data_IF_348526689183
#
_entry.id   IF_348526689183
#
_cell.length_a   1.000
_cell.length_b   1.000
_cell.length_c   1.000
_cell.angle_alpha   90.00
_cell.angle_beta   90.00
_cell.angle_gamma   90.00
#
_symmetry.space_group_name_H-M   'P 1'
#
loop_
_entity.id
_entity.type
_entity.pdbx_description
1 polymer ?
#
# COMPACT_ATOMS: atom_id res chain seq x y z
N UNK A 1 57.41 -18.24 -62.91
CA UNK A 1 56.22 -17.55 -62.81
C UNK A 1 55.69 -17.67 -61.87
N UNK A 2 54.92 -16.19 -61.18
CA UNK A 2 53.81 -15.90 -60.02
C UNK A 2 52.28 -16.45 -60.88
N UNK A 3 51.66 -16.62 -60.11
CA UNK A 3 51.35 -16.10 -58.66
C UNK A 3 49.77 -16.84 -58.14
N UNK A 4 49.25 -16.68 -56.86
CA UNK A 4 47.69 -16.09 -56.33
C UNK A 4 47.38 -17.37 -55.63
N UNK A 5 46.72 -16.88 -54.46
CA UNK A 5 46.08 -16.31 -53.58
C UNK A 5 45.81 -17.37 -52.65
N UNK A 6 45.84 -17.22 -51.43
CA UNK A 6 45.40 -16.61 -50.27
C UNK A 6 43.65 -16.76 -50.04
N UNK A 7 43.65 -17.53 -48.94
CA UNK A 7 42.11 -16.88 -48.45
C UNK A 7 42.37 -18.28 -46.94
N UNK A 8 42.53 -17.29 -45.77
CA UNK A 8 42.55 -17.10 -44.48
C UNK A 8 41.11 -17.63 -44.14
N UNK A 9 40.54 -18.33 -43.47
CA UNK A 9 39.14 -18.44 -42.87
C UNK A 9 39.48 -17.93 -41.58
N UNK A 10 39.31 -16.56 -41.12
CA UNK A 10 39.06 -15.97 -39.84
C UNK A 10 37.71 -16.70 -39.55
N UNK A 11 37.55 -17.08 -38.56
CA UNK A 11 36.42 -17.59 -37.56
C UNK A 11 36.54 -16.80 -36.32
N UNK A 12 35.23 -15.96 -36.69
CA UNK A 12 34.47 -14.88 -36.14
C UNK A 12 34.48 -15.77 -34.63
N UNK A 13 34.84 -15.15 -33.38
CA UNK A 13 34.94 -16.01 -32.16
C UNK A 13 33.21 -14.87 -32.06
N UNK A 14 32.18 -15.56 -32.23
CA UNK A 14 31.30 -14.89 -31.78
C UNK A 14 30.97 -14.61 -30.03
N UNK A 15 31.19 -13.97 -29.81
CA UNK A 15 31.33 -12.92 -28.25
C UNK A 15 29.88 -13.10 -28.39
N UNK A 16 28.80 -13.65 -28.03
CA UNK A 16 27.54 -13.82 -27.19
C UNK A 16 28.01 -13.41 -25.71
N UNK A 17 27.94 -11.98 -25.90
CA UNK A 17 27.11 -11.44 -24.31
C UNK A 17 26.12 -11.97 -24.21
N UNK A 18 25.79 -12.83 -22.75
CA UNK A 18 24.59 -13.10 -22.65
C UNK A 18 24.64 -11.28 -21.77
N UNK A 19 23.37 -10.87 -22.97
CA UNK A 19 22.28 -10.08 -21.88
C UNK A 19 21.57 -10.66 -21.09
N UNK A 20 22.51 -9.96 -19.71
CA UNK A 20 21.58 -10.45 -18.29
C UNK A 20 20.70 -8.77 -18.79
N UNK A 21 19.42 -9.51 -19.11
CA UNK A 21 18.17 -8.41 -18.82
C UNK A 21 17.97 -8.73 -17.01
N UNK A 22 18.97 -7.92 -16.04
CA UNK A 22 18.49 -7.92 -14.67
C UNK A 22 16.62 -7.77 -15.37
N UNK A 23 15.68 -8.44 -14.44
CA UNK A 23 14.54 -8.80 -14.45
C UNK A 23 14.22 -7.01 -13.99
N UNK A 24 13.91 -6.47 -14.67
CA UNK A 24 13.28 -4.95 -13.70
C UNK A 24 11.97 -5.43 -12.62
N UNK A 25 12.36 -4.98 -11.66
CA UNK A 25 12.12 -6.17 -10.24
C UNK A 25 10.54 -5.43 -10.15
N UNK A 26 9.62 -6.43 -11.31
CA UNK A 26 8.17 -6.30 -11.05
C UNK A 26 7.57 -6.46 -9.62
N UNK A 27 6.82 -5.76 -9.10
CA UNK A 27 6.61 -5.92 -7.36
C UNK A 27 6.05 -6.88 -7.44
N UNK A 28 6.32 -7.63 -6.06
CA UNK A 28 5.70 -8.79 -6.07
C UNK A 28 4.64 -9.37 -4.86
N UNK A 29 3.41 -9.25 -5.85
CA UNK A 29 2.43 -9.63 -4.60
C UNK A 29 2.43 -11.00 -4.33
N UNK A 30 1.55 -10.96 -2.93
CA UNK A 30 1.65 -12.23 -2.22
C UNK A 30 0.28 -12.07 -1.64
N UNK A 31 -0.45 -13.31 -1.92
CA UNK A 31 -1.88 -12.97 -0.96
C UNK A 31 -1.63 -14.14 -0.15
N UNK A 32 -1.77 -13.95 0.80
CA UNK A 32 -1.90 -14.75 2.33
C UNK A 32 -3.44 -16.04 2.62
N UNK A 33 -2.64 -17.30 2.44
CA UNK A 33 -3.78 -18.65 2.35
C UNK A 33 -4.59 -18.38 2.90
N UNK A 34 -6.27 -18.82 2.53
CA UNK A 34 -7.43 -18.33 3.52
C UNK A 34 -7.71 -17.00 4.60
N UNK A 35 -6.79 -16.26 4.23
CA UNK A 35 -7.07 -14.69 4.79
C UNK A 35 -8.06 -13.66 3.35
N UNK A 36 -8.21 -12.70 3.85
CA UNK A 36 -8.39 -11.59 2.66
C UNK A 36 -7.44 -10.38 2.90
N UNK A 37 -5.97 -11.18 2.95
CA UNK A 37 -5.16 -10.18 3.09
C UNK A 37 -4.18 -10.70 2.47
N UNK A 38 -3.34 -9.81 1.82
CA UNK A 38 -2.50 -9.91 0.93
C UNK A 38 -1.03 -8.34 0.80
N UNK A 39 -0.08 -8.81 0.41
CA UNK A 39 1.24 -8.06 0.17
C UNK A 39 1.51 -7.65 -1.04
N UNK A 40 2.34 -6.26 -0.91
CA UNK A 40 2.70 -5.67 -2.10
C UNK A 40 4.12 -5.29 -2.03
N UNK A 41 5.22 -5.89 -2.59
CA UNK A 41 6.39 -5.41 -2.26
C UNK A 41 7.65 -4.30 -3.29
N UNK A 42 7.29 -3.29 -3.31
CA UNK A 42 8.26 -2.45 -4.03
C UNK A 42 9.35 -1.87 -3.36
N UNK A 43 10.66 -1.80 -3.99
CA UNK A 43 11.95 -1.31 -3.81
C UNK A 43 12.13 -0.10 -5.18
N UNK A 44 12.73 0.91 -4.03
CA UNK A 44 12.98 2.01 -5.06
C UNK A 44 14.36 1.39 -5.44
N UNK A 45 14.90 1.26 -7.16
CA UNK A 45 16.13 0.61 -7.50
C UNK A 45 17.02 1.74 -7.31
N UNK A 46 17.06 2.98 -6.78
CA UNK A 46 18.48 3.90 -6.88
C UNK A 46 18.31 4.13 -5.57
N UNK A 47 17.24 4.16 -4.36
CA UNK A 47 17.62 4.37 -3.04
C UNK A 47 17.81 3.01 -2.21
N UNK A 48 17.20 2.04 -2.60
CA UNK A 48 16.97 0.95 -2.31
C UNK A 48 15.82 0.71 -1.21
N UNK A 49 15.05 1.98 -1.14
CA UNK A 49 13.86 2.53 0.33
C UNK A 49 12.75 1.61 0.04
N UNK A 50 11.86 0.97 0.69
CA UNK A 50 10.97 0.13 1.04
C UNK A 50 9.77 0.69 0.49
N UNK A 51 8.93 0.43 -0.38
CA UNK A 51 7.65 1.27 -0.43
C UNK A 51 6.67 0.04 -0.48
N UNK A 52 6.82 -0.66 0.67
CA UNK A 52 5.59 -2.16 0.34
C UNK A 52 4.40 -1.97 1.42
N UNK A 53 3.54 -2.63 1.01
CA UNK A 53 2.03 -2.42 1.66
C UNK A 53 1.13 -3.60 1.65
N UNK A 54 0.64 -3.57 3.29
CA UNK A 54 -0.12 -5.28 3.41
C UNK A 54 -1.79 -4.51 3.25
N UNK A 55 -2.18 -5.22 2.43
CA UNK A 55 -3.79 -4.84 2.24
C UNK A 55 -4.63 -5.57 2.63
N UNK A 56 -5.66 -5.14 3.33
CA UNK A 56 -7.02 -6.13 4.13
C UNK A 56 -8.13 -5.63 3.18
N UNK A 57 -8.59 -6.76 2.35
CA UNK A 57 -9.96 -6.79 2.06
C UNK A 57 -11.39 -6.69 2.57
N UNK A 58 -12.35 -5.41 2.88
CA UNK A 58 -13.16 -5.95 3.54
C UNK A 58 -14.28 -7.22 3.62
N UNK A 59 -14.39 -7.18 5.02
CA UNK A 59 -15.46 -8.53 5.33
C UNK A 59 -16.42 -8.35 4.51
N UNK A 60 -17.35 -7.16 4.80
CA UNK A 60 -18.59 -6.53 4.33
C UNK A 60 -18.90 -7.26 2.90
N UNK A 61 -17.78 -7.31 1.65
CA UNK A 61 -18.00 -7.42 0.26
C UNK A 61 -17.60 -6.31 -0.20
N UNK A 62 -17.83 -5.28 0.21
CA UNK A 62 -17.82 -3.86 -0.26
C UNK A 62 -16.55 -3.47 -1.23
N UNK A 63 -16.34 -2.99 -2.36
CA UNK A 63 -14.94 -2.69 -3.02
C UNK A 63 -14.62 -1.55 -2.13
N UNK A 64 -13.95 -2.26 -0.95
CA UNK A 64 -13.18 -1.36 -0.44
C UNK A 64 -11.94 -2.14 0.38
N UNK A 65 -10.86 -1.15 0.57
CA UNK A 65 -9.72 -1.98 1.42
C UNK A 65 -8.90 -0.86 2.28
N UNK A 66 -8.38 -1.65 3.54
CA UNK A 66 -7.46 -0.78 4.37
C UNK A 66 -6.19 -1.18 3.42
N UNK A 67 -4.66 0.00 3.68
CA UNK A 67 -4.01 -0.47 3.60
C UNK A 67 -2.74 -0.37 4.70
N UNK A 68 -1.75 -0.85 5.25
CA UNK A 68 -0.72 -0.48 5.80
C UNK A 68 0.61 -0.15 4.68
N UNK A 69 0.75 0.70 4.80
CA UNK A 69 1.57 1.19 4.08
C UNK A 69 2.90 1.64 4.66
N UNK A 70 4.16 1.21 3.95
CA UNK A 70 5.60 1.68 4.75
C UNK A 70 5.75 2.50 3.86
N UNK A 71 6.00 3.85 4.60
CA UNK A 71 6.51 4.98 4.17
C UNK A 71 7.90 5.00 4.84
N UNK A 72 9.32 5.50 4.57
CA UNK A 72 10.56 5.34 5.23
C UNK A 72 10.50 7.03 5.67
N UNK A 73 11.05 7.25 6.91
CA UNK A 73 10.77 6.45 7.98
C UNK A 73 9.60 5.94 8.84
N UNK A 74 8.48 5.57 8.60
CA UNK A 74 7.31 4.94 9.39
C UNK A 74 6.55 3.84 8.61
N UNK A 75 5.01 4.43 8.86
CA UNK A 75 4.09 3.79 8.10
C UNK A 75 2.50 4.68 8.25
N UNK A 76 1.74 4.45 7.28
CA UNK A 76 0.65 5.20 7.64
C UNK A 76 -0.34 4.13 6.73
N UNK A 77 -1.88 4.21 7.60
CA UNK A 77 -2.57 3.49 7.18
C UNK A 77 -3.39 4.72 5.68
N UNK A 78 -3.89 3.80 4.94
CA UNK A 78 -4.63 4.10 4.11
C UNK A 78 -6.36 3.67 3.60
N UNK A 79 -7.37 4.36 3.42
CA UNK A 79 -8.22 3.64 3.34
C UNK A 79 -8.52 4.25 1.59
N UNK A 80 -9.02 2.84 1.21
CA UNK A 80 -9.78 2.71 -0.55
C UNK A 80 -10.74 2.61 0.09
N UNK A 81 -11.90 3.48 0.03
CA UNK A 81 -13.86 3.45 -0.03
C UNK A 81 -13.99 3.06 -1.39
N UNK A 82 -15.15 2.42 -1.23
CA UNK A 82 -16.09 2.23 -2.35
C UNK A 82 -16.70 3.34 -2.66
N UNK A 83 -16.54 4.04 -2.48
CA UNK A 83 -17.79 5.72 -2.98
C UNK A 83 -16.88 6.56 -2.68
N UNK A 84 -16.91 8.06 -3.72
CA UNK A 84 -16.26 8.90 -3.19
C UNK A 84 -16.21 9.68 -2.28
N UNK A 85 -15.29 9.93 -1.72
CA UNK A 85 -15.20 10.40 0.10
C UNK A 85 -15.14 12.21 0.04
N UNK A 86 -15.25 12.95 -1.52
CA UNK A 86 -14.54 14.33 -1.37
C UNK A 86 -15.09 14.74 -3.32
N UNK A 87 -15.27 16.40 -2.60
CA UNK A 87 -15.49 16.37 -4.40
C UNK A 87 -13.89 17.15 -5.02
N UNK A 88 -13.48 16.92 -6.04
CA UNK A 88 -11.95 17.02 -6.52
C UNK A 88 -11.62 18.90 -7.07
N UNK A 89 -12.75 19.30 -7.06
CA UNK A 89 -13.49 20.35 -7.73
C UNK A 89 -13.71 21.65 -6.70
N UNK A 90 -13.58 21.18 -5.58
CA UNK A 90 -14.04 21.91 -4.44
C UNK A 90 -12.75 22.48 -3.13
N UNK A 91 -11.90 23.11 -3.48
CA UNK A 91 -10.81 22.51 -2.51
C UNK A 91 -11.42 23.15 -0.77
N UNK A 92 -11.15 21.90 -0.72
CA UNK A 92 -11.76 21.44 1.01
C UNK A 92 -10.67 20.41 1.60
N UNK A 93 -10.34 20.29 3.12
CA UNK A 93 -9.70 19.35 3.46
C UNK A 93 -10.51 18.38 3.89
N UNK A 94 -9.63 17.28 3.93
CA UNK A 94 -10.72 15.38 3.91
C UNK A 94 -10.80 15.68 5.66
N UNK A 95 -10.37 16.67 6.37
CA UNK A 95 -11.36 16.79 8.06
C UNK A 95 -12.35 17.52 7.82
N UNK A 96 -12.68 18.27 7.06
CA UNK A 96 -13.79 19.07 6.43
C UNK A 96 -14.94 18.38 5.93
N UNK A 97 -14.68 17.31 5.21
CA UNK A 97 -15.66 16.46 4.41
C UNK A 97 -16.28 15.18 5.03
N UNK A 98 -15.34 14.40 5.56
CA UNK A 98 -15.83 13.44 6.61
C UNK A 98 -15.07 13.09 7.84
N UNK A 99 -15.31 12.46 8.86
CA UNK A 99 -14.88 12.37 9.94
C UNK A 99 -14.89 10.77 10.03
N UNK A 100 -13.48 10.15 10.46
CA UNK A 100 -12.80 9.06 10.53
C UNK A 100 -13.06 7.91 11.74
N UNK A 101 -13.60 7.25 12.32
CA UNK A 101 -13.60 6.90 13.38
C UNK A 101 -13.14 5.09 13.10
N UNK A 102 -12.58 4.33 14.10
CA UNK A 102 -12.11 3.00 14.27
C UNK A 102 -12.74 2.51 15.38
N UNK A 103 -12.84 1.14 15.71
CA UNK A 103 -12.28 0.19 16.73
C UNK A 103 -11.73 -0.91 16.55
N UNK A 104 -10.97 -1.66 17.27
CA UNK A 104 -10.50 -2.90 17.14
C UNK A 104 -11.09 -4.14 18.17
N UNK A 105 -11.10 -4.88 17.75
CA UNK A 105 -11.81 -6.09 18.34
C UNK A 105 -13.19 -5.64 19.03
N UNK A 106 -14.30 -4.76 18.28
CA UNK A 106 -15.62 -4.34 18.64
C UNK A 106 -15.35 -3.80 19.85
N UNK A 107 -14.27 -2.63 20.26
CA UNK A 107 -14.44 -1.73 21.26
C UNK A 107 -14.89 -0.77 21.28
N UNK A 108 -14.67 0.25 22.00
CA UNK A 108 -14.89 1.72 21.79
C UNK A 108 -14.79 2.30 20.37
N UNK A 109 -15.71 3.01 20.12
CA UNK A 109 -15.34 3.61 18.79
C UNK A 109 -14.88 5.31 18.98
N UNK A 110 -13.00 5.03 18.22
CA UNK A 110 -12.44 6.13 18.42
C UNK A 110 -12.14 7.08 17.38
N UNK A 111 -12.21 8.25 17.32
CA UNK A 111 -11.69 9.19 16.67
C UNK A 111 -10.49 8.98 15.72
N UNK A 112 -10.35 8.82 13.99
CA UNK A 112 -8.98 9.21 13.79
C UNK A 112 -8.63 10.82 13.76
N UNK A 113 -7.53 11.55 14.46
CA UNK A 113 -7.29 12.72 15.21
C UNK A 113 -7.56 13.59 13.62
N UNK A 114 -6.78 12.93 12.62
CA UNK A 114 -6.89 14.06 11.29
C UNK A 114 -6.77 12.97 10.16
N UNK A 115 -7.33 13.10 9.20
CA UNK A 115 -7.29 12.58 7.98
C UNK A 115 -6.90 13.57 6.72
N UNK A 116 -6.34 13.21 5.36
CA UNK A 116 -5.70 13.69 4.45
C UNK A 116 -5.89 12.78 3.30
N UNK A 117 -5.69 14.05 2.39
CA UNK A 117 -6.50 13.10 0.76
C UNK A 117 -5.01 12.51 -0.11
N UNK A 118 -5.48 11.10 -0.08
CA UNK A 118 -3.75 11.05 -0.83
C UNK A 118 -4.46 11.64 -2.49
N UNK A 119 -3.46 12.47 -2.77
CA UNK A 119 -3.80 12.91 -4.47
C UNK A 119 -2.25 12.04 -5.14
N UNK A 120 -2.08 11.50 -5.78
CA UNK A 120 -1.55 10.60 -6.62
C UNK A 120 -0.82 12.61 -7.50
N UNK A 121 0.26 12.42 -8.08
CA UNK A 121 0.80 12.99 -9.07
C UNK A 121 -0.46 13.39 -10.14
N UNK A 122 -1.36 12.11 -10.47
CA UNK A 122 -2.27 12.19 -11.52
C UNK A 122 -3.33 12.49 -10.58
N UNK A 123 -4.34 13.55 -10.66
CA UNK A 123 -5.86 13.64 -9.92
C UNK A 123 -6.51 12.58 -10.58
N UNK A 124 -6.82 11.63 -10.33
CA UNK A 124 -7.37 10.09 -11.25
C UNK A 124 -8.78 10.01 -10.00
N UNK A 125 -9.81 9.37 -10.79
CA UNK A 125 -11.04 9.06 -10.11
C UNK A 125 -10.59 8.23 -8.75
N UNK A 126 -9.53 7.31 -8.67
CA UNK A 126 -9.20 7.19 -7.50
C UNK A 126 -9.00 7.94 -6.14
N UNK A 127 -8.50 9.38 -6.16
CA UNK A 127 -7.67 9.82 -5.52
C UNK A 127 -9.03 10.36 -4.79
N UNK A 128 -9.99 10.20 -5.45
CA UNK A 128 -12.11 11.08 -4.38
C UNK A 128 -12.00 9.70 -3.51
N UNK A 129 -11.69 8.55 -3.35
CA UNK A 129 -11.48 7.63 -2.75
C UNK A 129 -10.94 7.41 -1.57
N UNK A 130 -9.63 7.90 -1.98
CA UNK A 130 -8.58 7.76 -0.59
C UNK A 130 -8.18 8.39 0.55
N UNK A 131 -8.23 8.16 1.69
CA UNK A 131 -8.04 8.78 3.12
C UNK A 131 -6.67 8.02 3.84
N UNK A 132 -5.22 9.21 3.99
CA UNK A 132 -4.62 8.62 4.58
C UNK A 132 -4.76 9.46 5.79
N UNK A 133 -4.62 8.30 6.85
CA UNK A 133 -4.76 8.32 8.34
C UNK A 133 -3.90 9.17 9.11
N UNK A 134 -3.80 10.43 9.43
CA UNK A 134 -2.88 11.57 9.82
C UNK A 134 -3.17 11.83 11.20
N UNK A 135 -2.76 10.54 12.02
CA UNK A 135 -3.30 10.29 13.49
C UNK A 135 -2.22 8.76 14.15
N UNK A 136 -0.98 9.76 14.92
CA UNK A 136 -0.14 8.58 15.18
C UNK A 136 -0.75 7.72 15.70
N UNK A 137 -1.90 7.95 16.97
CA UNK A 137 -2.21 6.95 17.79
C UNK A 137 -3.51 6.12 17.13
N UNK A 138 -4.33 6.35 16.14
CA UNK A 138 -5.20 5.93 15.38
C UNK A 138 -4.16 4.78 14.53
N UNK A 139 -3.22 5.17 13.90
CA UNK A 139 -1.92 4.06 13.38
C UNK A 139 -1.56 3.17 13.96
N UNK A 140 -0.84 3.49 15.18
CA UNK A 140 -0.48 3.13 16.10
C UNK A 140 -1.34 1.75 17.03
N UNK A 141 -2.01 2.26 17.17
CA UNK A 141 -3.45 1.19 17.70
C UNK A 141 -4.01 0.27 16.87
N UNK A 142 -4.67 0.62 15.44
CA UNK A 142 -4.73 -0.44 14.49
C UNK A 142 -3.91 -1.24 13.91
N UNK A 143 -2.26 -0.68 13.95
CA UNK A 143 -1.25 -1.85 13.52
C UNK A 143 -1.14 -2.48 14.84
N UNK A 144 -1.23 -2.53 15.88
CA UNK A 144 -0.97 -3.08 17.03
C UNK A 144 -2.70 -4.19 16.77
N UNK A 145 -3.83 -3.92 16.35
CA UNK A 145 -4.77 -5.09 16.84
C UNK A 145 -4.59 -5.83 15.32
N UNK A 146 -3.96 -4.98 13.65
CA UNK A 146 -3.90 -6.10 12.56
C UNK A 146 -2.79 -7.01 13.34
N UNK A 147 -1.89 -6.46 14.43
CA UNK A 147 -0.91 -7.83 14.25
C UNK A 147 -1.08 -8.56 15.05
N UNK A 148 -2.28 -8.40 16.27
CA UNK A 148 -2.64 -9.52 16.38
C UNK A 148 -3.88 -10.26 16.11
N UNK A 149 -3.86 -10.36 15.00
CA UNK A 149 -5.10 -10.51 14.04
C UNK A 149 -6.50 -10.04 14.27
N UNK A 150 -6.54 -9.00 14.94
CA UNK A 150 -7.71 -8.49 15.64
C UNK A 150 -8.59 -8.18 14.21
N UNK A 151 -9.85 -7.98 14.42
CA UNK A 151 -10.57 -7.32 13.63
C UNK A 151 -10.81 -5.60 13.67
N UNK A 152 -11.04 -5.21 13.02
CA UNK A 152 -10.59 -3.26 12.43
C UNK A 152 -11.90 -2.80 12.10
N UNK A 153 -12.63 -2.12 12.93
CA UNK A 153 -14.01 -1.76 12.47
C UNK A 153 -13.63 -0.27 12.18
N UNK A 154 -13.84 0.35 10.70
CA UNK A 154 -14.07 1.73 10.17
C UNK A 154 -14.96 2.30 10.23
N UNK A 155 -15.42 3.80 10.66
CA UNK A 155 -17.05 4.57 10.52
C UNK A 155 -16.71 5.52 10.08
N UNK A 156 -17.04 5.72 8.39
CA UNK A 156 -17.06 6.99 7.90
C UNK A 156 -18.01 7.88 8.22
N UNK A 157 -18.13 8.75 8.82
CA UNK A 157 -19.12 9.98 8.70
C UNK A 157 -19.10 11.09 7.47
N UNK A 158 -20.13 11.18 7.07
CA UNK A 158 -19.97 12.66 6.55
C UNK A 158 -20.40 13.69 6.77
N UNK A 159 -19.75 15.01 6.41
CA UNK A 159 -19.83 16.46 6.69
C UNK A 159 -20.89 16.92 5.76
N UNK A 160 -21.61 17.84 6.18
CA UNK A 160 -21.82 19.33 4.95
C UNK A 160 -21.03 19.46 3.64
N UNK A 161 -20.16 18.93 3.80
CA UNK A 161 -19.04 19.13 2.37
C UNK A 161 -18.93 17.56 2.17
N UNK A 162 -19.55 16.41 2.45
CA UNK A 162 -19.35 15.34 1.66
C UNK A 162 -20.49 14.71 0.70
N UNK A 163 -19.73 14.28 -0.27
CA UNK A 163 -20.86 13.65 -1.54
C UNK A 163 -21.35 12.36 -0.81
N UNK A 164 -21.17 12.13 0.26
CA UNK A 164 -21.45 10.59 1.13
C UNK A 164 -22.60 11.09 1.32
N UNK A 165 -23.90 10.51 1.35
CA UNK A 165 -25.45 10.38 1.79
C UNK A 165 -25.69 10.13 2.94
N UNK A 166 -25.07 9.21 3.42
CA UNK A 166 -25.04 8.05 4.97
C UNK A 166 -23.42 8.03 5.66
N UNK A 167 -23.20 7.52 6.86
CA UNK A 167 -22.44 7.24 7.49
C UNK A 167 -22.38 5.74 6.68
N UNK A 168 -20.64 5.17 6.58
CA UNK A 168 -20.19 3.84 6.04
C UNK A 168 -19.60 3.59 6.69
N UNK A 169 -19.55 1.72 7.01
CA UNK A 169 -18.87 1.19 8.23
C UNK A 169 -17.96 0.13 6.91
N UNK A 170 -17.23 0.35 7.29
CA UNK A 170 -16.17 -0.39 6.76
C UNK A 170 -15.54 -1.72 7.77
N UNK A 171 -14.99 -3.05 7.62
CA UNK A 171 -14.65 -4.05 8.67
C UNK A 171 -13.45 -4.85 7.94
N UNK A 172 -12.38 -4.84 8.55
CA UNK A 172 -10.88 -5.74 8.26
C UNK A 172 -10.30 -6.56 9.01
N UNK A 173 -10.33 -7.72 8.59
CA UNK A 173 -9.36 -8.47 9.56
C UNK A 173 -7.90 -8.69 9.74
N UNK A 174 -7.43 -8.64 10.79
CA UNK A 174 -6.19 -8.45 10.90
C UNK A 174 -5.28 -10.35 10.51
N UNK A 175 -5.98 -11.23 10.07
CA UNK A 175 -5.61 -12.44 9.95
C UNK A 175 -4.55 -12.17 8.56
N UNK A 176 -3.36 -13.14 9.22
CA UNK A 176 -2.45 -13.00 8.12
C UNK A 176 -1.84 -11.79 7.79
N UNK A 177 -2.06 -10.69 8.80
CA UNK A 177 -0.97 -9.71 8.80
C UNK A 177 0.39 -9.41 9.04
N UNK A 178 0.93 -10.33 10.22
CA UNK A 178 1.80 -10.89 10.17
C UNK A 178 2.51 -11.79 9.11
N UNK A 179 2.04 -12.82 9.01
CA UNK A 179 3.01 -13.54 7.07
C UNK A 179 3.39 -12.52 6.25
N UNK A 180 1.86 -11.69 6.16
CA UNK A 180 1.68 -10.54 4.87
C UNK A 180 3.16 -9.44 4.90
N UNK A 181 3.63 -9.15 6.63
CA UNK A 181 4.66 -7.91 6.79
C UNK A 181 5.94 -8.99 6.54
N UNK A 182 6.00 -10.58 7.23
CA UNK A 182 7.65 -11.06 6.91
C UNK A 182 7.60 -11.47 5.27
N UNK A 183 6.93 -11.01 4.58
CA UNK A 183 6.85 -11.27 2.93
C UNK A 183 7.33 -9.75 2.54
N UNK A 184 7.29 -8.31 3.61
CA UNK A 184 7.33 -7.14 2.69
C UNK A 184 8.85 -6.91 3.89
N UNK A 185 9.28 -7.89 4.12
CA UNK A 185 10.64 -7.31 5.09
C UNK A 185 10.46 -6.75 6.27
N UNK A 186 9.07 -6.57 6.55
CA UNK A 186 8.62 -5.60 7.72
C UNK A 186 9.32 -4.41 7.32
N UNK A 187 8.49 -4.31 6.60
CA UNK A 187 9.31 -2.42 5.97
C UNK A 187 10.39 -2.08 6.40
N UNK A 188 11.55 -3.13 5.86
CA UNK A 188 12.68 -2.69 6.23
C UNK A 188 13.26 -2.01 8.08
N UNK A 189 12.65 -2.71 8.51
CA UNK A 189 12.56 -1.96 10.27
C UNK A 189 13.92 -2.88 10.79
N UNK A 190 14.90 -3.31 10.18
CA UNK A 190 16.21 -4.17 10.58
C UNK A 190 16.94 -3.27 11.36
N UNK A 191 17.27 -1.72 10.56
CA UNK A 191 17.63 -0.79 11.09
C UNK A 191 17.73 -0.49 12.43
N UNK A 192 16.49 -0.72 13.42
CA UNK A 192 16.27 -0.91 14.65
C UNK A 192 17.06 -2.44 15.39
N UNK A 193 18.25 -2.61 15.00
CA UNK A 193 18.41 -3.62 15.59
C UNK A 193 20.58 -3.71 15.41
N UNK A 194 20.35 -2.14 16.09
CA UNK A 194 21.79 -1.42 16.38
C UNK A 194 21.75 -0.96 17.39
N UNK A 195 21.60 -1.24 18.70
CA UNK A 195 22.11 -0.32 19.70
C UNK A 195 21.31 -0.57 20.90
#
# INVERSE_FOLDING_TARGET
>A
MRPHRLLAALSLLSLSVPAFAAPLAQGQEYNVPGTKTWAWMHRDPETGENYSEVIFDDLNGKEAYLTFKCIYPGFTHLLFADQPLFDLRTPTFADSTVKVYYSVDGGELRPVESVNFELGEELTDLSNKVLSFNSRRANEEITKGLGRGATVDLVIMPTSFSPMKSATQYRFSGKGFFEAMEKINFCDMQMMKAN
#
